data_IF_862998270319
#
_entry.id   IF_862998270319
#
_cell.length_a   1.000
_cell.length_b   1.000
_cell.length_c   1.000
_cell.angle_alpha   90.00
_cell.angle_beta   90.00
_cell.angle_gamma   90.00
#
_symmetry.space_group_name_H-M   'P 1'
#
loop_
_entity.id
_entity.type
_entity.pdbx_description
1 polymer ?
#
# COMPACT_ATOMS: atom_id res chain seq x y z
N UNK A 1 -9.99 14.80 33.36
CA UNK A 1 -9.16 14.44 32.14
C UNK A 1 -9.85 14.10 31.06
N UNK A 2 -10.07 14.33 30.39
CA UNK A 2 -10.25 14.74 29.00
C UNK A 2 -9.75 13.42 28.63
N UNK A 3 -10.71 11.78 27.75
CA UNK A 3 -10.22 11.27 26.63
C UNK A 3 -10.48 11.61 25.32
N UNK A 4 -9.09 12.78 25.38
CA UNK A 4 -9.02 12.92 23.60
C UNK A 4 -8.49 12.00 23.35
N UNK A 5 -8.88 10.88 22.91
CA UNK A 5 -8.81 10.01 21.78
C UNK A 5 -7.70 9.61 21.14
N UNK A 6 -7.69 8.29 21.62
CA UNK A 6 -6.85 7.19 21.30
C UNK A 6 -7.49 6.80 19.79
N UNK A 7 -8.44 6.67 19.39
CA UNK A 7 -9.13 6.75 18.24
C UNK A 7 -8.80 7.78 17.44
N UNK A 8 -8.61 9.05 17.39
CA UNK A 8 -8.07 9.88 16.39
C UNK A 8 -6.50 9.90 16.30
N UNK A 9 -5.64 9.32 17.58
CA UNK A 9 -4.11 9.35 17.06
C UNK A 9 -4.10 7.85 16.06
N UNK A 10 -4.78 6.87 16.04
CA UNK A 10 -4.91 5.48 15.29
C UNK A 10 -5.63 5.93 13.64
N UNK A 11 -6.26 7.16 13.93
CA UNK A 11 -6.93 7.39 12.63
C UNK A 11 -5.58 8.22 11.67
N UNK A 12 -5.13 9.02 12.22
CA UNK A 12 -4.08 9.97 11.93
C UNK A 12 -2.72 8.96 11.69
N UNK A 13 -2.20 8.24 12.38
CA UNK A 13 -1.09 7.43 11.68
C UNK A 13 -1.90 6.61 10.62
N UNK A 14 -3.04 5.86 10.70
CA UNK A 14 -2.73 5.15 9.49
C UNK A 14 -3.51 5.71 8.24
N UNK A 15 -4.12 7.10 8.69
CA UNK A 15 -4.33 8.25 7.28
C UNK A 15 -2.49 8.25 6.53
N UNK A 16 -1.64 8.96 7.56
CA UNK A 16 0.31 9.07 6.93
C UNK A 16 0.67 7.86 6.26
N UNK A 17 0.18 6.75 6.86
CA UNK A 17 1.22 5.81 6.04
C UNK A 17 0.69 5.49 4.58
N UNK A 18 -0.74 5.15 4.59
CA UNK A 18 -1.57 5.50 3.02
C UNK A 18 -0.64 7.09 2.44
N UNK A 19 -1.33 8.01 2.70
CA UNK A 19 -0.44 9.25 1.98
C UNK A 19 0.87 9.14 1.52
N UNK A 20 1.70 8.46 2.25
CA UNK A 20 3.13 8.84 2.55
C UNK A 20 3.47 7.61 1.23
N UNK A 21 2.83 6.19 1.36
CA UNK A 21 3.53 5.47 0.20
C UNK A 21 2.64 5.86 -1.22
N UNK A 22 1.34 6.54 -1.11
CA UNK A 22 1.12 7.35 -2.74
C UNK A 22 2.03 8.43 -3.02
N UNK A 23 2.24 9.45 -2.11
CA UNK A 23 2.93 10.47 -2.21
C UNK A 23 4.83 10.18 -3.38
N UNK A 24 4.97 9.26 -2.59
CA UNK A 24 6.38 8.08 -3.00
C UNK A 24 6.12 7.83 -4.23
N UNK A 25 5.17 6.71 -4.48
CA UNK A 25 5.27 6.25 -6.07
C UNK A 25 4.58 6.38 -6.83
N UNK A 26 3.15 7.43 -6.67
CA UNK A 26 2.39 7.93 -7.45
C UNK A 26 3.44 8.40 -9.01
N UNK A 27 3.19 8.05 -10.61
CA UNK A 27 3.92 8.73 -11.29
C UNK A 27 5.18 8.12 -11.45
N UNK A 28 5.53 7.37 -10.23
CA UNK A 28 7.14 6.91 -10.61
C UNK A 28 6.90 5.65 -11.66
N UNK A 29 8.07 5.01 -12.36
CA UNK A 29 8.12 3.65 -13.25
C UNK A 29 7.78 2.22 -11.90
N UNK A 30 7.00 1.17 -12.12
CA UNK A 30 7.34 0.08 -11.20
C UNK A 30 8.75 -0.65 -10.77
N UNK A 31 9.63 -0.01 -11.54
CA UNK A 31 11.11 -0.65 -11.60
C UNK A 31 11.42 0.27 -9.99
N UNK A 32 11.19 1.24 -9.91
CA UNK A 32 11.70 2.03 -8.89
C UNK A 32 10.78 1.03 -7.44
N UNK A 33 9.80 0.95 -7.75
CA UNK A 33 8.86 -0.01 -6.51
C UNK A 33 9.23 -1.02 -6.35
N UNK A 34 9.80 -2.06 -7.38
CA UNK A 34 10.45 -3.16 -7.00
C UNK A 34 11.77 -3.13 -6.87
N UNK A 35 12.61 -2.04 -7.19
CA UNK A 35 14.04 -1.78 -6.48
C UNK A 35 13.69 -1.10 -5.00
N UNK A 36 12.95 -1.08 -4.57
CA UNK A 36 12.13 -0.47 -3.26
C UNK A 36 11.76 -1.76 -2.03
N UNK A 37 11.12 -2.34 -2.68
CA UNK A 37 10.45 -3.26 -2.02
C UNK A 37 10.38 -4.70 -2.84
N UNK A 38 11.50 -4.69 -3.44
CA UNK A 38 11.70 -6.19 -4.05
C UNK A 38 10.36 -6.80 -5.19
N UNK A 39 10.91 -7.74 -5.25
CA UNK A 39 9.36 -8.30 -6.32
C UNK A 39 8.36 -8.75 -5.58
N UNK A 40 7.63 -8.42 -6.06
CA UNK A 40 5.68 -8.73 -5.57
C UNK A 40 5.31 -9.69 -5.33
N UNK A 41 4.30 -10.31 -4.48
CA UNK A 41 3.89 -11.86 -4.27
C UNK A 41 2.83 -12.05 -5.42
N UNK A 42 2.29 -10.74 -5.60
CA UNK A 42 0.77 -11.47 -6.71
C UNK A 42 1.01 -9.91 -7.96
N UNK A 43 0.60 -10.48 -9.22
CA UNK A 43 0.49 -9.78 -10.06
C UNK A 43 -0.67 -10.08 -10.88
N UNK A 44 -1.90 -8.97 -10.73
CA UNK A 44 -3.16 -9.26 -11.14
C UNK A 44 -3.27 -8.26 -12.28
N UNK A 45 -3.21 -8.63 -13.27
CA UNK A 45 -4.20 -8.09 -15.03
C UNK A 45 -5.56 -7.91 -14.18
N UNK A 46 -6.18 -6.27 -14.66
CA UNK A 46 -7.22 -5.76 -14.32
C UNK A 46 -7.86 -5.97 -15.77
N UNK A 47 -9.17 -5.15 -15.79
CA UNK A 47 -9.92 -4.65 -17.12
C UNK A 47 -9.27 -3.22 -17.31
N UNK A 48 -8.97 -3.05 -18.39
CA UNK A 48 -8.52 -1.91 -19.20
C UNK A 48 -7.07 -1.69 -19.09
N UNK A 49 -6.24 -2.80 -19.20
CA UNK A 49 -4.69 -3.16 -19.29
C UNK A 49 -3.93 -2.50 -18.43
N UNK A 50 -4.94 -2.27 -17.09
CA UNK A 50 -3.78 -2.08 -15.97
C UNK A 50 -3.50 -3.03 -15.17
N UNK A 51 -2.30 -2.90 -14.54
CA UNK A 51 -1.94 -4.36 -13.65
C UNK A 51 -1.54 -3.25 -11.92
N UNK A 52 -2.57 -4.42 -11.28
CA UNK A 52 -1.97 -4.32 -9.92
C UNK A 52 -1.03 -5.30 -9.33
N UNK A 53 -0.15 -4.65 -8.53
CA UNK A 53 0.79 -5.35 -7.77
C UNK A 53 0.90 -5.88 -6.39
N UNK A 54 1.41 -6.56 -5.55
CA UNK A 54 1.06 -6.94 -3.85
C UNK A 54 2.02 -6.77 -3.59
N UNK A 55 2.25 -6.27 -2.33
CA UNK A 55 3.22 -6.82 -1.51
C UNK A 55 2.72 -6.87 0.10
N UNK A 56 2.21 -7.90 0.28
CA UNK A 56 2.44 -8.61 1.88
C UNK A 56 3.33 -8.00 2.63
N UNK A 57 2.98 -7.67 3.61
CA UNK A 57 4.21 -7.22 5.33
C UNK A 57 4.43 -8.61 5.71
N UNK A 58 5.35 -8.57 6.32
CA UNK A 58 5.76 -9.81 7.26
C UNK A 58 4.95 -9.83 7.95
N UNK A 59 4.93 -11.38 8.61
CA UNK A 59 3.85 -11.72 9.82
C UNK A 59 4.68 -10.97 11.20
N UNK A 60 3.73 -10.72 12.16
CA UNK A 60 4.49 -10.16 13.39
C UNK A 60 4.35 -10.68 14.41
N UNK A 61 4.45 -11.11 15.54
CA UNK A 61 5.32 -11.86 16.91
C UNK A 61 3.54 -12.75 16.94
N UNK A 62 2.56 -11.99 16.43
CA UNK A 62 1.71 -11.84 17.27
C UNK A 62 0.10 -12.82 15.73
N UNK A 63 1.27 -13.17 14.82
CA UNK A 63 0.48 -14.42 13.49
C UNK A 63 0.69 -13.35 12.03
N UNK A 64 -0.74 -13.60 11.17
CA UNK A 64 -0.29 -13.28 9.66
C UNK A 64 -0.76 -11.69 10.49
N UNK A 65 0.23 -10.67 9.38
CA UNK A 65 -0.52 -9.37 9.18
C UNK A 65 -0.97 -9.12 8.07
N UNK A 66 -2.21 -8.83 8.34
CA UNK A 66 -3.29 -8.72 7.30
C UNK A 66 -2.86 -7.35 6.25
N UNK A 67 -2.14 -6.83 6.57
CA UNK A 67 -1.36 -5.19 5.93
C UNK A 67 -0.93 -6.05 4.42
N UNK A 68 -0.56 -5.18 3.46
CA UNK A 68 -0.35 -5.49 2.30
C UNK A 68 0.13 -3.72 1.22
N UNK A 69 0.93 -3.51 0.68
CA UNK A 69 0.76 -2.59 -0.51
C UNK A 69 0.87 -3.51 -1.51
N UNK A 70 -0.31 -2.20 -1.93
CA UNK A 70 -0.75 -2.08 -3.46
C UNK A 70 -0.30 -1.18 -4.46
N UNK A 71 0.31 -1.88 -5.80
CA UNK A 71 0.44 -0.63 -6.28
C UNK A 71 -0.47 -0.89 -8.02
N UNK A 72 -1.06 0.07 -8.31
CA UNK A 72 -1.90 0.27 -9.51
C UNK A 72 -1.07 0.68 -10.53
N UNK A 73 -0.70 0.00 -11.93
CA UNK A 73 -0.43 1.03 -12.89
C UNK A 73 -0.86 0.97 -14.12
N UNK A 74 -0.83 1.88 -14.96
CA UNK A 74 -1.57 1.95 -16.41
C UNK A 74 -0.65 0.63 -17.77
N UNK A 75 -0.56 -0.69 -17.04
CA UNK A 75 0.23 -1.54 -17.98
C UNK A 75 1.11 -1.08 -19.03
N UNK A 76 1.83 0.03 -18.65
CA UNK A 76 3.27 0.75 -19.00
C UNK A 76 3.98 0.67 -18.10
N UNK A 77 3.30 0.57 -17.29
CA UNK A 77 4.59 0.17 -15.79
C UNK A 77 4.39 1.70 -15.12
N UNK A 78 3.88 2.60 -15.68
CA UNK A 78 3.86 4.28 -14.85
C UNK A 78 3.06 3.58 -13.57
N UNK A 79 3.58 3.90 -12.09
CA UNK A 79 2.49 4.04 -11.26
C UNK A 79 1.06 4.82 -10.99
N UNK A 80 0.08 4.27 -11.34
CA UNK A 80 -1.30 5.04 -10.98
C UNK A 80 -1.46 5.40 -9.72
N UNK A 81 -1.37 4.52 -8.58
CA UNK A 81 -1.95 4.74 -7.35
C UNK A 81 -1.18 3.98 -6.52
N UNK A 82 -0.62 3.93 -5.24
CA UNK A 82 0.01 3.25 -4.42
C UNK A 82 -0.52 3.28 -3.08
N UNK A 83 -1.03 2.18 -2.23
CA UNK A 83 -1.59 1.98 -0.99
C UNK A 83 -1.39 1.04 -0.09
N UNK A 84 -1.61 1.52 1.49
CA UNK A 84 -0.92 -0.05 2.28
C UNK A 84 -2.08 0.18 2.93
N UNK A 85 -2.51 -0.83 3.24
CA UNK A 85 -3.99 -1.43 3.92
C UNK A 85 -3.98 -2.94 4.15
N UNK A 86 -5.32 -3.39 4.95
CA UNK A 86 -6.00 -4.86 5.35
C UNK A 86 -6.76 -4.93 4.36
N UNK A 87 -7.11 -4.29 3.22
CA UNK A 87 -8.10 -4.51 2.47
C UNK A 87 -9.68 -3.83 3.19
N UNK A 88 -10.11 -3.69 3.88
CA UNK A 88 -10.82 -3.46 5.26
C UNK A 88 -10.30 -0.81 5.41
N UNK A 89 -9.21 -1.24 5.59
CA UNK A 89 -8.65 0.38 5.83
C UNK A 89 -7.37 0.40 5.84
N UNK A 90 -6.66 1.55 6.00
CA UNK A 90 -5.61 1.93 5.94
C UNK A 90 -4.74 1.20 7.10
N UNK A 91 -3.43 1.01 6.82
CA UNK A 91 -2.83 0.22 7.92
C UNK A 91 -1.73 1.24 7.73
#
# INVERSE_FOLDING_TARGET
MKYLSLAAILLVVACTSQQAINAQYAGAPLTNVISDLGPPDEANALSGGQTEYIWRDAATEDGINPCFKRILTDGGGTVLNASHSDGRGPC
#
